data_IF_028176584093
#
_entry.id   IF_028176584093
#
_cell.length_a   1.000
_cell.length_b   1.000
_cell.length_c   1.000
_cell.angle_alpha   90.00
_cell.angle_beta   90.00
_cell.angle_gamma   90.00
#
_symmetry.space_group_name_H-M   'P 1'
#
loop_
_entity.id
_entity.type
_entity.pdbx_description
1 polymer ?
#
# COMPACT_ATOMS: atom_id res chain seq x y z
N UNK A 1 29.49 13.97 1.04
CA UNK A 1 27.86 14.35 1.00
C UNK A 1 28.07 14.36 -0.31
N UNK A 2 26.95 13.93 -1.36
CA UNK A 2 26.83 14.48 -2.51
C UNK A 2 26.69 16.26 -2.77
N UNK A 3 27.66 16.78 -3.54
CA UNK A 3 27.55 18.03 -3.73
C UNK A 3 26.13 18.05 -4.09
N UNK A 4 25.55 19.44 -3.60
CA UNK A 4 24.27 19.69 -4.35
C UNK A 4 23.92 19.94 -6.19
N UNK A 5 23.51 19.72 -6.50
CA UNK A 5 23.27 19.99 -7.96
C UNK A 5 23.84 21.34 -8.18
N UNK A 6 24.14 21.61 -9.38
CA UNK A 6 24.73 22.81 -9.67
C UNK A 6 23.07 23.75 -10.18
N UNK A 7 23.42 25.21 -10.37
CA UNK A 7 22.71 25.68 -11.13
C UNK A 7 22.21 25.02 -12.84
N UNK A 8 23.25 24.71 -13.44
CA UNK A 8 23.21 24.33 -14.93
C UNK A 8 22.96 22.71 -15.01
N UNK A 9 23.16 21.65 -14.26
CA UNK A 9 22.62 20.63 -14.23
C UNK A 9 20.95 21.00 -13.65
N UNK A 10 20.31 21.74 -12.62
CA UNK A 10 19.30 21.60 -12.61
C UNK A 10 18.31 22.20 -13.83
N UNK A 11 18.55 23.32 -14.22
CA UNK A 11 18.53 23.70 -15.83
C UNK A 11 18.39 23.23 -16.94
N UNK A 12 19.10 21.62 -16.89
CA UNK A 12 19.13 20.67 -17.87
C UNK A 12 18.26 19.65 -17.43
N UNK A 13 18.51 19.29 -16.61
CA UNK A 13 17.68 18.00 -15.83
C UNK A 13 16.09 18.76 -16.36
N UNK A 14 15.72 20.14 -15.73
CA UNK A 14 14.25 20.56 -16.35
C UNK A 14 13.94 20.85 -17.37
N UNK A 15 14.66 21.47 -18.15
CA UNK A 15 14.58 21.97 -19.66
C UNK A 15 14.42 20.18 -20.49
N UNK A 16 14.98 18.94 -19.87
CA UNK A 16 14.98 17.81 -20.62
C UNK A 16 13.89 16.57 -19.99
N UNK A 17 13.25 16.92 -18.88
CA UNK A 17 12.38 16.69 -18.53
C UNK A 17 10.87 15.87 -19.41
N UNK A 18 10.81 17.18 -20.46
CA UNK A 18 9.69 16.80 -21.31
C UNK A 18 9.86 16.02 -21.83
N UNK A 19 10.93 15.33 -22.32
CA UNK A 19 11.39 14.38 -23.01
C UNK A 19 11.00 13.36 -22.61
N UNK A 20 11.02 12.71 -20.81
CA UNK A 20 10.63 11.58 -20.05
C UNK A 20 9.24 12.01 -20.32
N UNK A 21 8.27 13.00 -20.20
CA UNK A 21 6.98 12.71 -20.33
C UNK A 21 6.18 11.80 -21.91
N UNK A 22 7.13 12.27 -23.26
CA UNK A 22 7.11 11.24 -24.52
C UNK A 22 7.34 9.80 -24.40
N UNK A 23 8.66 9.71 -23.78
CA UNK A 23 9.61 8.69 -23.75
C UNK A 23 9.56 7.67 -22.58
N UNK A 24 8.81 8.16 -21.15
CA UNK A 24 9.52 7.49 -20.20
C UNK A 24 9.18 6.55 -20.27
N UNK A 25 7.68 5.83 -20.36
CA UNK A 25 7.44 4.40 -20.55
C UNK A 25 8.39 4.10 -21.39
N UNK A 26 8.71 3.91 -22.73
CA UNK A 26 10.14 3.48 -23.40
C UNK A 26 11.31 3.23 -22.89
N UNK A 27 11.70 4.17 -22.22
CA UNK A 27 12.85 4.37 -21.35
C UNK A 27 13.16 3.12 -20.42
N UNK A 28 11.92 3.19 -19.35
CA UNK A 28 11.90 2.23 -18.43
C UNK A 28 11.52 1.23 -18.49
N UNK A 29 10.53 0.95 -19.67
CA UNK A 29 11.13 -0.78 -20.35
C UNK A 29 12.04 -1.33 -20.82
N UNK A 30 12.82 -0.33 -21.75
CA UNK A 30 14.01 -0.91 -22.01
C UNK A 30 15.19 -1.06 -20.45
N UNK A 31 14.83 -0.40 -20.07
CA UNK A 31 15.69 -0.29 -18.97
C UNK A 31 15.50 -1.40 -18.03
N UNK A 32 14.57 -1.74 -17.54
CA UNK A 32 14.05 -3.35 -16.93
C UNK A 32 14.50 -4.31 -17.49
N UNK A 33 14.19 -4.31 -19.31
CA UNK A 33 14.77 -5.38 -20.05
C UNK A 33 16.55 -5.40 -19.97
N UNK A 34 17.23 -4.73 -19.70
CA UNK A 34 18.73 -4.72 -19.84
C UNK A 34 18.69 -5.31 -18.59
N UNK A 35 17.96 -4.33 -17.31
CA UNK A 35 18.81 -5.18 -16.45
C UNK A 35 18.50 -6.51 -15.37
N UNK A 36 16.97 -6.94 -15.82
CA UNK A 36 16.39 -8.00 -15.45
C UNK A 36 17.05 -9.31 -16.37
N UNK A 37 17.98 -9.18 -17.38
CA UNK A 37 18.61 -9.90 -18.18
C UNK A 37 20.19 -10.28 -17.74
N UNK A 38 20.67 -9.30 -17.54
CA UNK A 38 22.18 -8.95 -17.21
C UNK A 38 22.32 -9.09 -15.46
N UNK A 39 21.18 -8.89 -14.59
CA UNK A 39 21.23 -8.87 -13.31
C UNK A 39 19.94 -9.57 -13.00
N UNK A 40 19.67 -11.19 -13.13
CA UNK A 40 18.48 -11.78 -13.25
C UNK A 40 18.11 -12.17 -11.83
N UNK A 41 19.37 -12.08 -10.37
CA UNK A 41 18.54 -12.28 -9.60
C UNK A 41 17.70 -11.37 -8.84
N UNK A 42 17.82 -10.22 -9.72
CA UNK A 42 16.22 -9.04 -9.26
C UNK A 42 14.76 -8.90 -9.45
N UNK A 43 15.07 -10.22 -10.36
CA UNK A 43 13.41 -10.70 -10.56
C UNK A 43 13.05 -11.26 -9.12
N UNK A 44 13.83 -11.55 -8.15
CA UNK A 44 13.04 -11.67 -7.01
C UNK A 44 12.41 -10.60 -6.18
N UNK A 45 13.12 -9.71 -6.48
CA UNK A 45 12.32 -8.07 -6.25
C UNK A 45 11.17 -7.44 -6.62
N UNK A 46 11.07 -7.51 -8.45
CA UNK A 46 10.38 -7.05 -9.14
C UNK A 46 9.23 -7.85 -9.56
N UNK A 47 8.01 -7.25 -9.30
CA UNK A 47 6.87 -7.83 -9.70
C UNK A 47 6.86 -8.55 -11.33
N UNK A 48 6.42 -9.51 -11.15
CA UNK A 48 6.77 -10.53 -13.09
C UNK A 48 5.00 -9.59 -13.61
N UNK A 49 4.10 -9.75 -12.85
CA UNK A 49 2.56 -9.36 -12.97
C UNK A 49 2.78 -7.65 -13.67
N UNK A 50 3.43 -6.62 -12.80
CA UNK A 50 3.13 -5.31 -12.85
C UNK A 50 4.64 -5.13 -14.64
N UNK A 51 5.32 -5.89 -14.54
CA UNK A 51 6.20 -5.52 -16.02
C UNK A 51 5.59 -6.38 -16.86
N UNK A 52 4.66 -7.17 -16.86
CA UNK A 52 3.98 -7.54 -18.27
C UNK A 52 2.69 -6.84 -18.36
N UNK A 53 2.05 -6.11 -17.53
CA UNK A 53 1.27 -5.27 -17.48
C UNK A 53 1.89 -4.01 -17.48
N UNK A 54 2.76 -3.35 -18.42
CA UNK A 54 3.58 -2.24 -18.23
C UNK A 54 2.96 -1.20 -16.98
N UNK A 55 2.92 -1.67 -15.43
CA UNK A 55 2.01 -0.92 -14.43
C UNK A 55 3.94 -0.31 -13.67
N UNK A 56 4.22 -1.45 -13.58
CA UNK A 56 6.03 -0.99 -13.35
C UNK A 56 6.45 0.16 -14.31
N UNK A 57 7.06 0.27 -15.63
CA UNK A 57 7.56 0.96 -16.19
C UNK A 57 7.15 2.34 -16.01
N UNK A 58 5.70 2.07 -15.96
CA UNK A 58 4.71 3.79 -16.08
C UNK A 58 5.18 4.22 -14.64
N UNK A 59 4.89 3.38 -13.60
CA UNK A 59 5.00 4.24 -12.12
C UNK A 59 6.18 4.16 -12.25
N UNK A 60 7.55 4.03 -12.82
CA UNK A 60 8.72 4.43 -12.43
C UNK A 60 9.02 5.30 -13.28
N UNK A 61 8.63 5.73 -14.93
CA UNK A 61 8.63 7.19 -15.25
C UNK A 61 7.92 7.88 -14.74
N UNK A 62 6.78 7.98 -13.84
CA UNK A 62 6.00 8.97 -13.89
C UNK A 62 6.52 9.78 -12.66
N UNK A 63 7.64 9.16 -11.63
CA UNK A 63 8.49 9.20 -10.19
C UNK A 63 9.43 9.59 -10.92
N UNK A 64 10.20 9.31 -12.04
CA UNK A 64 11.70 10.48 -12.23
C UNK A 64 11.01 11.57 -13.19
N UNK A 65 9.92 11.43 -13.97
CA UNK A 65 9.35 12.91 -13.56
C UNK A 65 9.03 13.73 -12.99
N UNK A 66 7.98 13.12 -11.99
CA UNK A 66 8.03 13.83 -10.77
C UNK A 66 9.58 14.87 -10.07
N UNK A 67 10.12 14.15 -10.29
CA UNK A 67 11.46 14.02 -9.49
C UNK A 67 12.27 15.19 -10.44
N UNK A 68 12.07 15.26 -11.87
CA UNK A 68 12.87 16.41 -12.46
C UNK A 68 11.79 17.83 -12.25
N UNK A 69 10.92 17.32 -12.13
CA UNK A 69 10.13 18.66 -11.82
C UNK A 69 10.38 19.42 -10.83
N UNK A 70 10.71 18.59 -9.66
CA UNK A 70 10.63 19.30 -8.87
C UNK A 70 12.25 19.43 -7.76
N UNK A 71 12.96 18.99 -8.59
CA UNK A 71 14.51 18.71 -8.39
C UNK A 71 15.47 19.61 -7.25
N UNK A 72 14.45 20.88 -7.91
CA UNK A 72 15.05 22.11 -6.94
C UNK A 72 14.10 22.51 -5.56
N UNK A 73 13.03 21.72 -4.99
CA UNK A 73 11.60 21.97 -4.54
C UNK A 73 11.34 20.15 -4.01
N UNK A 74 12.34 19.62 -3.40
CA UNK A 74 12.67 18.18 -2.92
C UNK A 74 11.18 18.25 -1.51
N UNK A 75 10.67 19.24 -1.09
CA UNK A 75 9.70 19.01 0.13
C UNK A 75 8.52 18.74 -0.36
N UNK A 76 8.41 18.96 -1.64
CA UNK A 76 6.86 18.05 -2.60
C UNK A 76 6.88 17.10 -2.44
N UNK A 77 8.39 16.37 -2.75
CA UNK A 77 7.98 15.13 -3.12
C UNK A 77 8.61 13.93 -1.82
N UNK A 78 8.45 14.80 -0.29
CA UNK A 78 8.83 14.33 0.71
C UNK A 78 7.26 12.69 1.06
N UNK A 79 6.77 13.10 0.92
CA UNK A 79 5.36 11.99 0.98
C UNK A 79 5.51 11.07 0.21
N UNK A 80 6.27 11.16 -1.13
CA UNK A 80 6.14 9.71 -2.05
C UNK A 80 7.82 9.19 -1.52
N UNK A 81 8.33 9.83 -1.23
CA UNK A 81 9.48 9.62 -0.88
C UNK A 81 9.22 8.49 0.47
N UNK A 82 8.82 8.61 1.30
CA UNK A 82 8.58 8.01 2.84
C UNK A 82 7.37 6.62 2.19
N UNK A 83 6.67 6.97 1.60
CA UNK A 83 5.44 5.60 0.87
C UNK A 83 6.81 4.48 -0.26
N UNK A 84 7.15 5.46 -0.80
CA UNK A 84 8.62 4.66 -1.96
C UNK A 84 9.46 3.75 -0.69
N UNK A 85 9.81 4.55 0.25
CA UNK A 85 11.06 3.76 1.02
C UNK A 85 10.27 2.62 1.91
N UNK A 86 9.46 3.09 2.69
CA UNK A 86 8.49 1.79 3.17
C UNK A 86 8.39 0.64 2.23
N UNK A 87 8.23 0.94 1.26
CA UNK A 87 7.97 -0.19 0.24
C UNK A 87 9.01 -1.03 -0.32
N UNK A 88 10.53 0.08 -0.50
CA UNK A 88 11.48 -0.70 -0.71
C UNK A 88 12.02 -1.25 0.90
N UNK A 89 11.84 -0.81 1.55
CA UNK A 89 12.13 -1.62 2.78
C UNK A 89 11.75 -2.96 2.95
N UNK A 90 10.04 -3.10 2.58
CA UNK A 90 9.29 -4.12 3.32
C UNK A 90 9.44 -5.24 1.73
N UNK A 91 10.64 -4.96 1.17
CA UNK A 91 10.91 -5.78 -0.43
C UNK A 91 12.71 -6.08 -0.45
N UNK A 92 13.50 -5.60 0.73
CA UNK A 92 14.51 -5.95 1.15
C UNK A 92 15.62 -4.94 -0.02
N UNK A 93 15.51 -4.29 -0.59
CA UNK A 93 15.81 -2.97 -1.16
C UNK A 93 17.31 -2.62 -0.75
N UNK A 94 18.44 -2.66 -1.22
CA UNK A 94 19.84 -2.41 -0.45
C UNK A 94 20.32 -0.79 -1.09
N UNK A 95 21.76 -0.40 -0.19
CA UNK A 95 22.17 1.26 -0.86
C UNK A 95 22.97 0.53 -2.45
N UNK A 96 23.32 -1.10 -2.09
CA UNK A 96 24.24 -1.14 -3.65
C UNK A 96 23.23 -1.81 -4.30
N UNK A 97 22.09 -1.70 -4.62
CA UNK A 97 21.23 -1.53 -5.80
C UNK A 97 20.89 -0.10 -6.72
N UNK A 98 21.31 0.40 -5.88
CA UNK A 98 21.09 2.15 -6.10
C UNK A 98 22.36 2.38 -7.76
N UNK A 99 23.21 1.76 -6.99
CA UNK A 99 24.56 1.84 -8.12
C UNK A 99 23.57 0.69 -9.43
N UNK A 100 23.23 -0.39 -9.24
CA UNK A 100 22.43 -1.15 -10.18
C UNK A 100 21.85 -0.57 -11.14
N UNK A 101 20.77 0.04 -10.36
CA UNK A 101 19.19 0.67 -11.21
C UNK A 101 19.80 1.71 -12.02
N UNK A 102 20.72 2.85 -11.12
CA UNK A 102 20.96 4.18 -11.99
C UNK A 102 21.94 3.63 -12.84
N UNK A 103 23.01 2.56 -13.26
CA UNK A 103 23.59 2.45 -14.54
C UNK A 103 22.73 1.78 -15.52
N UNK A 104 21.63 1.09 -15.18
CA UNK A 104 21.14 0.72 -16.20
C UNK A 104 20.08 1.58 -17.12
N UNK A 105 19.47 2.77 -15.81
CA UNK A 105 18.43 3.62 -16.07
C UNK A 105 19.28 4.64 -17.27
N UNK A 106 20.16 5.00 -17.17
CA UNK A 106 21.34 5.83 -17.92
C UNK A 106 21.23 5.71 -19.03
N UNK A 107 21.68 4.01 -18.90
CA UNK A 107 22.16 3.34 -20.28
C UNK A 107 21.28 3.27 -21.04
N UNK A 108 19.73 2.86 -20.80
CA UNK A 108 18.51 3.38 -21.22
C UNK A 108 18.03 4.31 -21.74
N UNK A 109 17.80 5.75 -21.36
CA UNK A 109 17.95 6.82 -21.40
C UNK A 109 19.25 7.23 -22.69
N UNK A 110 20.22 7.13 -22.68
CA UNK A 110 21.06 6.79 -23.80
C UNK A 110 20.56 5.93 -24.84
N UNK A 111 20.51 5.21 -24.63
CA UNK A 111 19.58 3.84 -25.98
C UNK A 111 18.71 4.91 -26.63
N UNK A 112 17.70 5.34 -25.91
CA UNK A 112 16.41 6.00 -26.51
C UNK A 112 16.76 7.23 -27.21
N UNK A 113 17.46 8.15 -26.13
CA UNK A 113 17.73 8.95 -26.92
C UNK A 113 18.42 9.61 -27.86
N UNK A 114 19.61 8.29 -28.18
CA UNK A 114 20.63 8.75 -29.10
C UNK A 114 21.58 9.88 -28.85
N UNK A 115 21.64 10.37 -30.17
CA UNK A 115 22.78 11.63 -30.00
C UNK A 115 21.61 13.20 -29.39
N UNK A 116 20.39 13.00 -29.16
CA UNK A 116 20.18 13.75 -28.12
C UNK A 116 20.36 13.66 -26.37
N UNK A 117 20.99 12.59 -26.12
CA UNK A 117 21.63 12.64 -25.03
C UNK A 117 23.46 13.03 -24.96
N UNK A 118 23.41 14.40 -24.87
CA UNK A 118 25.02 14.50 -25.18
C UNK A 118 25.52 14.36 -23.43
N UNK A 119 26.98 14.29 -23.38
CA UNK A 119 27.50 14.37 -22.36
C UNK A 119 26.65 15.04 -21.40
N UNK A 120 26.72 16.56 -21.33
CA UNK A 120 26.19 17.48 -20.58
C UNK A 120 24.76 17.01 -19.77
N UNK A 121 23.88 16.39 -20.71
CA UNK A 121 22.65 15.92 -19.92
C UNK A 121 22.47 15.15 -19.25
N UNK A 122 23.89 13.79 -19.94
CA UNK A 122 23.76 12.61 -19.13
C UNK A 122 24.71 12.51 -17.85
N UNK A 123 25.58 14.01 -17.70
CA UNK A 123 26.35 14.01 -16.38
C UNK A 123 25.07 14.87 -15.62
N UNK A 124 24.65 15.73 -16.11
CA UNK A 124 23.32 16.43 -15.06
C UNK A 124 22.31 15.33 -14.41
N UNK A 125 21.96 14.32 -15.27
CA UNK A 125 21.21 13.19 -14.86
C UNK A 125 21.32 12.47 -13.87
N UNK A 126 23.21 11.47 -13.89
CA UNK A 126 23.51 11.03 -13.43
C UNK A 126 24.02 11.50 -12.18
N UNK A 127 24.05 13.32 -11.69
CA UNK A 127 24.27 14.21 -10.82
C UNK A 127 23.04 13.61 -9.90
N UNK A 128 21.71 14.25 -10.79
CA UNK A 128 20.08 14.09 -10.53
C UNK A 128 20.21 12.74 -9.23
N UNK A 129 20.51 12.05 -10.63
CA UNK A 129 19.91 10.15 -9.83
C UNK A 129 20.64 10.29 -9.04
N UNK A 130 21.82 10.44 -8.63
CA UNK A 130 22.79 10.18 -7.41
C UNK A 130 22.74 11.25 -6.24
N UNK A 131 21.68 12.21 -5.95
CA UNK A 131 21.14 12.90 -5.03
C UNK A 131 19.77 12.37 -4.51
N UNK A 132 19.03 12.15 -5.50
CA UNK A 132 17.62 11.03 -5.09
C UNK A 132 17.83 9.90 -4.61
N UNK A 133 19.01 9.36 -5.10
CA UNK A 133 19.78 7.85 -4.45
C UNK A 133 19.78 7.65 -3.07
N UNK A 134 20.60 9.04 -3.02
CA UNK A 134 20.78 9.39 -1.16
C UNK A 134 19.88 9.94 -0.60
N UNK A 135 18.65 10.41 -1.14
CA UNK A 135 17.58 10.52 -0.27
C UNK A 135 17.21 9.22 0.49
N UNK A 136 16.80 8.07 -0.36
CA UNK A 136 15.98 7.12 -0.28
C UNK A 136 17.37 6.08 0.69
N UNK A 137 18.07 5.98 0.50
CA UNK A 137 19.28 5.45 1.16
C UNK A 137 19.37 5.98 2.73
N UNK A 138 19.15 7.02 2.72
CA UNK A 138 19.06 7.39 4.06
C UNK A 138 17.93 7.35 4.60
N UNK A 139 17.13 7.49 4.75
CA UNK A 139 15.24 7.26 4.67
C UNK A 139 14.97 5.77 5.04
N UNK A 140 15.80 4.91 4.24
CA UNK A 140 15.50 3.25 4.01
C UNK A 140 16.33 2.42 5.36
N UNK A 141 17.83 3.48 5.65
CA UNK A 141 18.76 3.07 6.23
C UNK A 141 18.05 3.40 8.18
N UNK A 142 17.37 4.54 7.88
CA UNK A 142 16.43 5.16 9.21
C UNK A 142 15.69 3.76 9.01
N UNK A 143 15.09 3.24 8.68
CA UNK A 143 13.81 2.44 8.24
C UNK A 143 14.40 1.01 8.94
N UNK A 144 15.19 0.76 8.23
CA UNK A 144 16.08 -0.83 8.90
C UNK A 144 16.72 -0.73 10.29
N UNK A 145 16.84 0.46 10.48
CA UNK A 145 17.66 0.44 11.80
C UNK A 145 16.52 0.09 12.61
N UNK A 146 14.81 0.73 12.84
CA UNK A 146 14.28 0.46 13.49
C UNK A 146 13.70 -1.36 13.48
N UNK A 147 13.60 -1.53 12.21
CA UNK A 147 13.38 -3.16 12.48
C UNK A 147 14.62 -3.81 12.98
N UNK A 148 15.95 -3.30 13.05
CA UNK A 148 17.22 -3.82 13.39
C UNK A 148 16.91 -3.88 15.27
N UNK A 149 16.37 -2.84 15.60
CA UNK A 149 15.83 -2.32 16.98
C UNK A 149 14.64 -3.95 17.59
N UNK A 150 13.68 -4.16 16.56
CA UNK A 150 13.28 -4.74 16.74
C UNK A 150 13.43 -6.41 16.72
N UNK A 151 14.69 -6.67 16.38
CA UNK A 151 15.35 -8.01 16.12
C UNK A 151 15.17 -8.61 15.21
N UNK A 152 14.18 -8.30 14.00
CA UNK A 152 14.37 -8.49 12.77
C UNK A 152 14.71 -7.66 11.00
N UNK A 153 15.78 -8.71 10.71
CA UNK A 153 16.14 -7.68 9.78
C UNK A 153 16.01 -8.72 8.77
N UNK A 154 15.44 -8.26 7.36
CA UNK A 154 15.25 -9.50 5.96
C UNK A 154 13.77 -10.01 6.36
N UNK A 155 14.02 -11.25 5.23
CA UNK A 155 12.99 -12.15 5.34
C UNK A 155 12.62 -12.86 6.62
N UNK A 156 11.57 -13.26 7.25
CA UNK A 156 11.82 -14.25 8.50
C UNK A 156 10.62 -15.21 8.20
N UNK A 157 10.73 -16.34 8.48
CA UNK A 157 10.18 -17.73 8.16
C UNK A 157 8.84 -17.30 8.88
N UNK A 158 7.63 -17.62 8.42
CA UNK A 158 6.40 -17.66 9.02
C UNK A 158 5.25 -18.86 9.24
N UNK A 159 4.73 -19.51 9.78
CA UNK A 159 3.84 -20.64 9.66
C UNK A 159 2.81 -20.17 9.43
N UNK A 160 1.46 -20.69 8.83
CA UNK A 160 0.66 -20.59 8.75
C UNK A 160 -0.29 -21.73 9.88
N UNK A 161 -1.11 -21.23 10.82
CA UNK A 161 -1.38 -21.36 11.91
C UNK A 161 -2.84 -22.01 12.20
N UNK A 162 -3.54 -21.02 11.21
CA UNK A 162 -5.31 -21.26 10.89
C UNK A 162 -5.37 -20.00 9.56
N UNK A 163 -6.21 -20.89 8.74
CA UNK A 163 -6.96 -20.62 7.73
C UNK A 163 -8.50 -20.47 7.63
N UNK A 164 -8.78 -19.21 7.34
CA UNK A 164 -10.45 -19.07 7.31
C UNK A 164 -11.05 -18.49 6.72
N UNK A 165 -12.25 -18.78 5.67
CA UNK A 165 -12.85 -18.36 4.59
C UNK A 165 -13.85 -17.32 5.31
N UNK A 166 -13.27 -15.70 4.98
CA UNK A 166 -13.61 -14.28 5.43
C UNK A 166 -15.48 -14.28 4.47
N UNK A 167 -15.24 -14.70 2.91
CA UNK A 167 -15.83 -14.05 1.94
C UNK A 167 -15.50 -15.38 0.49
N UNK A 168 -16.89 -15.60 0.17
CA UNK A 168 -16.14 -16.25 -1.47
C UNK A 168 -15.56 -16.24 -2.11
N UNK A 169 -14.44 -15.26 -2.03
CA UNK A 169 -13.11 -14.92 -2.92
C UNK A 169 -11.93 -13.91 -1.49
N UNK A 170 -12.33 -14.48 -0.16
CA UNK A 170 -10.98 -13.36 0.82
C UNK A 170 -11.45 -15.05 1.59
N UNK A 171 -9.89 -14.94 2.05
CA UNK A 171 -9.27 -15.87 3.06
C UNK A 171 -8.04 -15.04 4.05
N UNK A 172 -8.02 -15.28 5.20
CA UNK A 172 -7.22 -15.30 6.48
C UNK A 172 -6.74 -15.82 6.63
N UNK A 173 -5.36 -15.47 6.84
CA UNK A 173 -3.87 -16.36 6.98
C UNK A 173 -3.48 -15.84 8.27
N UNK A 174 -3.33 -16.85 9.69
CA UNK A 174 -2.98 -16.34 10.65
C UNK A 174 -1.60 -16.96 10.56
N UNK A 175 -0.71 -16.20 10.45
CA UNK A 175 1.38 -16.48 10.60
C UNK A 175 1.74 -16.40 11.79
N UNK A 176 2.21 -17.43 12.79
CA UNK A 176 2.93 -17.24 13.61
C UNK A 176 4.71 -17.54 12.92
N UNK A 177 5.13 -17.13 13.74
CA UNK A 177 6.88 -17.02 13.51
C UNK A 177 7.20 -18.73 13.68
N UNK A 178 8.09 -18.89 13.10
CA UNK A 178 8.57 -20.00 13.11
C UNK A 178 9.96 -20.42 13.78
N UNK A 179 10.61 -19.87 13.86
CA UNK A 179 11.62 -19.32 15.24
C UNK A 179 11.00 -19.41 17.01
N UNK A 180 9.57 -19.05 16.80
CA UNK A 180 9.09 -19.21 17.83
C UNK A 180 9.25 -17.62 18.64
N UNK A 181 9.92 -16.80 18.22
CA UNK A 181 10.56 -15.38 18.70
C UNK A 181 9.21 -14.73 18.63
N UNK A 182 8.84 -14.69 20.40
CA UNK A 182 7.80 -13.90 21.17
C UNK A 182 8.21 -12.91 21.98
N UNK A 183 7.75 -11.69 22.07
CA UNK A 183 5.98 -11.21 21.30
C UNK A 183 6.73 -10.94 19.58
N UNK A 184 6.25 -11.25 19.25
CA UNK A 184 5.98 -10.40 17.63
C UNK A 184 6.33 -9.03 17.47
N UNK A 185 6.99 -8.07 17.27
CA UNK A 185 6.95 -6.92 16.89
C UNK A 185 5.55 -6.06 16.65
N UNK A 186 5.31 -5.18 17.50
CA UNK A 186 4.11 -4.10 17.35
C UNK A 186 4.23 -3.78 16.04
N UNK A 187 3.28 -3.70 15.38
CA UNK A 187 2.99 -2.55 14.09
C UNK A 187 1.52 -1.98 14.54
N UNK A 188 1.66 -0.30 13.72
CA UNK A 188 0.53 0.53 13.83
C UNK A 188 -1.13 0.15 12.58
N UNK A 189 -1.58 0.28 13.45
CA UNK A 189 -3.08 -0.57 12.69
C UNK A 189 -2.87 0.33 11.12
N UNK A 190 -3.47 -0.63 9.89
CA UNK A 190 -3.02 0.13 8.79
C UNK A 190 -1.87 -0.41 7.87
N UNK A 191 -0.61 -0.18 8.80
CA UNK A 191 0.47 -0.91 8.16
C UNK A 191 -0.04 -2.20 7.30
N UNK A 192 1.43 -2.91 6.32
CA UNK A 192 1.34 -3.94 5.85
C UNK A 192 2.90 -4.47 5.98
N UNK A 193 2.54 -6.47 5.96
CA UNK A 193 4.03 -6.78 5.54
C UNK A 193 3.70 -7.30 3.93
N UNK A 194 5.35 -7.28 3.35
CA UNK A 194 5.58 -7.79 1.99
C UNK A 194 5.45 -9.37 2.76
N UNK A 195 4.82 -10.37 1.83
CA UNK A 195 4.72 -12.08 1.63
C UNK A 195 5.42 -12.46 0.26
N UNK A 196 6.64 -13.14 0.64
CA UNK A 196 7.67 -13.84 -0.36
C UNK A 196 7.19 -15.50 -0.70
N UNK A 197 7.31 -15.74 -1.65
CA UNK A 197 6.82 -17.25 -2.10
C UNK A 197 7.50 -17.33 -3.64
N UNK A 198 8.23 -18.80 -3.10
CA UNK A 198 8.71 -19.58 -4.88
C UNK A 198 7.42 -19.58 -5.27
N UNK A 199 7.98 -19.53 -6.79
CA UNK A 199 6.74 -19.62 -7.68
C UNK A 199 7.95 -20.66 -8.65
N UNK A 200 7.59 -21.59 -8.66
CA UNK A 200 8.99 -23.17 -9.96
C UNK A 200 8.12 -22.32 -11.26
N UNK A 201 7.18 -22.16 -11.52
CA UNK A 201 6.52 -22.16 -13.12
C UNK A 201 8.09 -20.90 -13.21
N UNK A 202 7.84 -19.59 -12.62
CA UNK A 202 9.12 -18.77 -13.02
C UNK A 202 10.60 -18.98 -12.79
N UNK A 203 10.64 -19.63 -11.92
CA UNK A 203 11.76 -20.10 -11.28
C UNK A 203 12.69 -19.14 -10.53
N UNK A 204 11.72 -17.99 -10.11
CA UNK A 204 11.96 -17.29 -8.90
C UNK A 204 11.14 -16.81 -7.84
N UNK A 205 11.30 -16.16 -6.56
CA UNK A 205 10.53 -15.77 -6.04
C UNK A 205 9.69 -14.60 -6.50
N UNK A 206 8.31 -14.82 -5.50
CA UNK A 206 7.34 -13.10 -6.18
C UNK A 206 7.21 -13.08 -4.77
N UNK A 207 7.18 -11.99 -4.84
CA UNK A 207 6.63 -10.87 -3.23
C UNK A 207 5.08 -10.04 -3.13
N UNK A 208 4.12 -9.91 -2.55
CA UNK A 208 3.22 -9.14 -2.87
C UNK A 208 3.50 -8.26 -1.04
N UNK A 209 2.19 -7.35 -1.35
CA UNK A 209 1.95 -6.22 0.09
C UNK A 209 0.75 -6.88 0.88
N UNK A 210 0.20 -7.47 1.88
CA UNK A 210 -0.75 -7.56 2.40
C UNK A 210 -0.70 -6.75 3.63
N UNK A 211 -2.28 -5.81 4.29
CA UNK A 211 -1.85 -5.13 4.80
C UNK A 211 -2.40 -6.11 6.42
N UNK A 212 -1.67 -5.86 7.26
CA UNK A 212 -1.99 -6.57 8.57
C UNK A 212 -3.71 -6.43 9.01
N UNK A 213 -4.28 -7.41 9.02
CA UNK A 213 -5.98 -7.07 8.86
C UNK A 213 -6.58 -7.45 10.31
N UNK A 214 -5.65 -7.76 11.47
CA UNK A 214 -6.32 -7.63 12.55
C UNK A 214 -5.31 -6.36 14.13
N UNK A 215 -6.05 -5.86 14.73
CA UNK A 215 -5.64 -5.23 15.49
C UNK A 215 -4.36 -6.20 16.08
N UNK A 216 -3.26 -4.91 16.78
CA UNK A 216 -1.84 -5.89 17.31
C UNK A 216 -2.25 -6.37 18.91
N UNK A 217 -2.08 -7.72 18.94
CA UNK A 217 -2.05 -8.18 20.41
C UNK A 217 -0.95 -8.84 20.96
N UNK A 218 -0.22 -8.76 21.87
CA UNK A 218 0.71 -9.32 22.07
C UNK A 218 0.86 -10.87 22.15
N UNK A 219 -0.23 -10.76 22.63
CA UNK A 219 -0.78 -12.81 23.16
C UNK A 219 -1.07 -13.21 22.23
N UNK A 220 -1.40 -12.60 20.88
CA UNK A 220 -1.75 -13.28 19.84
C UNK A 220 -0.42 -14.43 19.79
N UNK A 221 0.10 -14.22 19.46
CA UNK A 221 1.16 -14.68 18.71
C UNK A 221 1.40 -15.16 17.58
N UNK A 222 1.03 -14.15 16.77
CA UNK A 222 0.49 -14.38 15.13
C UNK A 222 0.35 -12.93 14.46
N UNK A 223 0.50 -12.73 13.35
CA UNK A 223 0.22 -11.65 12.50
C UNK A 223 -1.10 -12.74 11.68
N UNK A 224 -2.30 -11.38 11.33
CA UNK A 224 -3.23 -11.97 10.17
C UNK A 224 -2.89 -11.31 9.20
N UNK A 225 -3.56 -11.58 7.92
CA UNK A 225 -3.33 -11.04 6.82
C UNK A 225 -4.59 -11.23 5.84
N UNK A 226 -5.49 -11.19 5.29
CA UNK A 226 -6.44 -11.25 4.40
C UNK A 226 -6.79 -11.19 2.87
N UNK A 227 -6.43 -12.31 2.38
CA UNK A 227 -6.14 -12.07 0.86
C UNK A 227 -7.33 -12.30 -0.01
N UNK A 228 -7.60 -11.62 -1.22
CA UNK A 228 -8.33 -11.77 -2.02
C UNK A 228 -7.87 -12.29 -3.19
N UNK A 229 -8.67 -13.53 -3.44
CA UNK A 229 -8.41 -14.56 -4.75
C UNK A 229 -8.48 -13.63 -5.75
N UNK A 230 -7.43 -12.93 -6.47
CA UNK A 230 -7.20 -12.04 -8.33
C UNK A 230 -7.50 -12.92 -9.05
N UNK A 231 -8.53 -13.89 -10.09
CA UNK A 231 -9.25 -14.21 -11.05
C UNK A 231 -8.62 -13.52 -12.36
N UNK A 232 -7.73 -12.38 -12.40
CA UNK A 232 -7.35 -11.86 -13.59
C UNK A 232 -8.12 -10.93 -14.41
N UNK A 233 -9.45 -10.84 -13.64
CA UNK A 233 -10.17 -9.87 -14.77
C UNK A 233 -9.98 -8.50 -15.45
N UNK A 234 -9.01 -7.96 -14.79
CA UNK A 234 -8.68 -6.43 -15.29
C UNK A 234 -7.70 -6.36 -15.82
N UNK A 235 -7.09 -7.39 -16.17
CA UNK A 235 -5.54 -7.62 -16.77
C UNK A 235 -5.24 -9.11 -17.90
N UNK A 236 -6.13 -9.34 -17.65
CA UNK A 236 -6.65 -11.11 -18.15
C UNK A 236 -4.97 -12.23 -17.44
N UNK A 237 -4.66 -11.70 -16.33
CA UNK A 237 -3.60 -12.31 -15.46
C UNK A 237 -3.66 -12.67 -14.46
N UNK A 238 -4.25 -13.70 -14.28
CA UNK A 238 -4.48 -14.49 -12.55
C UNK A 238 -3.41 -13.74 -11.54
N UNK A 239 -3.67 -13.57 -10.34
CA UNK A 239 -3.00 -13.05 -9.59
C UNK A 239 -2.28 -14.16 -8.90
N UNK A 240 -0.92 -14.31 -9.14
CA UNK A 240 0.14 -15.18 -9.10
C UNK A 240 0.36 -15.78 -7.89
N UNK A 241 0.44 -14.82 -6.58
CA UNK A 241 0.68 -15.00 -4.74
C UNK A 241 -0.84 -15.81 -4.50
N UNK A 242 -2.00 -14.45 -5.28
CA UNK A 242 -2.80 -14.65 -4.03
C UNK A 242 -3.47 -16.23 -4.90
N UNK A 243 -4.00 -16.79 -5.58
CA UNK A 243 -4.12 -17.66 -6.11
C UNK A 243 -3.43 -18.79 -5.79
N UNK A 244 -2.06 -18.61 -5.28
CA UNK A 244 -1.38 -19.79 -5.16
C UNK A 244 -1.74 -20.11 -3.42
N UNK A 245 -1.81 -18.68 -2.26
CA UNK A 245 -2.16 -18.85 -0.59
C UNK A 245 -3.38 -19.58 -0.94
N UNK A 246 -4.48 -19.69 -1.86
CA UNK A 246 -5.78 -19.94 -1.63
C UNK A 246 -5.80 -21.51 -2.19
N UNK A 247 -4.93 -21.85 -3.07
CA UNK A 247 -5.51 -23.14 -3.66
C UNK A 247 -3.91 -24.30 -3.01
N UNK A 248 -2.92 -23.45 -3.01
CA UNK A 248 -1.56 -24.60 -2.54
C UNK A 248 -1.56 -24.35 -0.99
N UNK A 249 -1.54 -23.22 -0.47
CA UNK A 249 -0.87 -23.52 1.14
C UNK A 249 -2.26 -23.50 1.75
N UNK A 250 -1.65 -24.39 2.72
CA UNK A 250 -2.43 -25.11 4.16
C UNK A 250 -1.79 -24.72 5.54
N UNK A 251 -2.79 -24.80 6.45
CA UNK A 251 -2.28 -24.90 7.55
C UNK A 251 -0.92 -25.65 7.99
N UNK A 252 -0.17 -24.94 8.52
CA UNK A 252 1.63 -26.06 8.50
C UNK A 252 1.98 -25.71 7.27
N UNK A 253 2.09 -24.70 6.53
CA UNK A 253 2.78 -24.28 5.47
C UNK A 253 3.48 -22.99 5.82
N UNK A 254 4.82 -22.70 5.28
CA UNK A 254 5.99 -22.00 5.79
C UNK A 254 5.66 -21.07 4.53
N UNK A 255 5.59 -19.57 4.80
CA UNK A 255 5.74 -18.49 4.11
C UNK A 255 7.06 -17.65 4.64
N UNK A 256 7.23 -16.77 3.86
CA UNK A 256 8.48 -15.27 4.48
C UNK A 256 7.93 -14.29 4.49
N UNK A 257 8.29 -13.26 5.62
CA UNK A 257 7.31 -12.32 5.79
C UNK A 257 8.24 -11.54 6.01
N UNK A 258 8.03 -9.99 5.49
CA UNK A 258 9.18 -8.44 5.97
C UNK A 258 8.87 -8.22 7.53
N UNK A 259 9.21 -7.21 7.85
CA UNK A 259 8.94 -6.29 8.95
C UNK A 259 7.55 -5.78 8.65
N UNK A 260 7.05 -5.39 9.47
CA UNK A 260 5.64 -4.23 8.89
C UNK A 260 6.22 -2.90 8.26
N UNK A 261 6.05 -2.80 7.49
CA UNK A 261 5.95 -1.52 6.84
C UNK A 261 4.61 -0.66 6.62
N UNK A 262 4.91 0.61 6.07
CA UNK A 262 3.53 1.91 5.42
C UNK A 262 3.45 2.69 6.57
N UNK A 263 3.50 3.55 6.08
CA UNK A 263 2.79 5.28 6.24
C UNK A 263 1.52 5.58 6.83
N UNK A 264 0.50 4.89 6.27
CA UNK A 264 -0.77 4.62 6.75
C UNK A 264 -1.08 4.09 7.06
N UNK A 265 -1.19 4.43 8.49
CA UNK A 265 -1.80 4.05 10.20
C UNK A 265 -2.62 5.24 10.77
N UNK A 266 -3.31 4.77 11.72
CA UNK A 266 -3.94 5.10 13.11
C UNK A 266 -3.21 4.84 13.89
N UNK A 267 -2.69 6.06 14.90
CA UNK A 267 -1.97 5.85 16.11
C UNK A 267 -3.23 5.54 17.14
N UNK A 268 -3.19 4.50 17.99
CA UNK A 268 -4.43 4.13 18.68
C UNK A 268 -4.22 4.78 20.44
N UNK A 269 -3.20 5.23 20.73
CA UNK A 269 -2.37 5.54 21.50
C UNK A 269 -2.29 7.11 22.04
N UNK A 270 -2.83 7.90 20.67
CA UNK A 270 -2.85 9.49 21.11
C UNK A 270 -3.72 9.92 21.83
N UNK A 271 -3.54 9.90 23.25
CA UNK A 271 -4.43 11.13 23.88
C UNK A 271 -5.38 11.93 23.43
N UNK A 272 -4.24 12.98 22.46
CA UNK A 272 -5.49 14.03 22.33
C UNK A 272 -6.13 13.67 21.07
N UNK A 273 -6.52 12.79 20.49
CA UNK A 273 -7.29 12.18 19.80
C UNK A 273 -8.84 11.91 20.71
N UNK A 274 -9.11 11.51 21.48
CA UNK A 274 -10.10 11.75 22.36
C UNK A 274 -11.13 12.42 21.92
N UNK A 275 -12.41 11.50 22.05
CA UNK A 275 -13.76 12.41 21.52
C UNK A 275 -13.46 12.45 19.97
N UNK A 276 -12.38 12.55 19.28
CA UNK A 276 -12.21 13.01 17.72
C UNK A 276 -12.57 11.90 16.90
N UNK A 277 -13.49 11.94 15.77
CA UNK A 277 -14.21 11.10 15.24
C UNK A 277 -13.25 10.42 14.25
N UNK A 278 -13.37 8.90 14.26
CA UNK A 278 -12.46 7.95 12.76
C UNK A 278 -13.53 7.71 11.98
N UNK A 279 -13.46 7.92 10.49
CA UNK A 279 -14.46 7.54 9.25
C UNK A 279 -13.41 6.67 8.82
N UNK A 280 -13.83 5.20 8.69
CA UNK A 280 -13.75 3.95 8.14
C UNK A 280 -14.01 3.80 6.89
N UNK A 281 -13.51 4.05 5.34
CA UNK A 281 -14.26 3.99 4.19
C UNK A 281 -13.30 3.19 3.13
N UNK A 282 -14.58 2.32 3.60
CA UNK A 282 -13.91 0.94 2.39
C UNK A 282 -14.44 0.06 0.97
N UNK A 283 -13.91 -0.20 0.35
CA UNK A 283 -14.35 -1.02 -0.77
C UNK A 283 -13.71 -2.52 -1.17
N UNK A 284 -14.85 -3.56 -1.20
CA UNK A 284 -14.10 -4.87 -1.31
C UNK A 284 -12.70 -5.07 -0.08
N UNK A 285 -11.63 -5.98 -0.72
CA UNK A 285 -10.42 -5.72 -0.09
C UNK A 285 -10.09 -4.63 0.64
N UNK A 286 -10.27 -3.55 0.60
CA UNK A 286 -9.58 -2.34 1.09
C UNK A 286 -9.93 -2.48 2.15
N UNK A 287 -10.79 -2.88 2.94
CA UNK A 287 -11.46 -3.29 4.46
C UNK A 287 -10.59 -3.91 5.46
N UNK A 288 -9.00 -4.79 4.99
CA UNK A 288 -7.93 -5.00 5.85
C UNK A 288 -7.28 -4.23 6.12
N UNK A 289 -6.51 -3.22 6.04
CA UNK A 289 -6.38 -2.33 7.08
C UNK A 289 -7.17 -1.31 8.10
N UNK A 290 -8.72 -1.13 7.65
CA UNK A 290 -9.66 -0.64 8.59
C UNK A 290 -10.14 -1.29 9.19
N UNK A 291 -10.12 -3.10 9.13
CA UNK A 291 -10.16 -4.03 10.13
C UNK A 291 -9.29 -3.97 11.39
N UNK A 292 -7.98 -3.84 11.30
CA UNK A 292 -7.19 -3.71 12.32
C UNK A 292 -7.23 -2.45 12.97
N UNK A 293 -7.41 -1.36 12.16
CA UNK A 293 -7.73 0.27 13.17
C UNK A 293 -8.94 0.46 13.80
N UNK A 294 -10.14 -0.85 13.74
CA UNK A 294 -11.27 -0.65 13.94
C UNK A 294 -11.11 -1.72 15.67
N UNK A 295 -9.90 -2.92 14.75
CA UNK A 295 -9.80 -3.69 16.19
C UNK A 295 -9.27 -2.87 17.58
N UNK A 296 -8.38 -1.87 16.83
CA UNK A 296 -7.21 -1.29 17.83
C UNK A 296 -8.23 -0.06 18.67
N UNK A 297 -9.16 0.50 18.17
CA UNK A 297 -9.85 1.19 18.69
C UNK A 297 -11.15 0.60 19.52
N UNK A 298 -11.34 -0.50 19.40
CA UNK A 298 -12.88 -1.38 19.95
C UNK A 298 -12.25 -2.59 20.96
N UNK A 299 -10.79 -2.70 20.99
CA UNK A 299 -10.26 -3.90 21.43
C UNK A 299 -9.85 -3.74 22.94
N UNK A 300 -9.75 -5.11 23.85
CA UNK A 300 -9.01 -4.83 25.15
C UNK A 300 -8.13 -3.74 25.47
N UNK A 301 -7.17 -3.43 24.18
CA UNK A 301 -5.97 -2.53 24.82
C UNK A 301 -6.63 -1.32 23.88
N UNK A 302 -7.64 -0.58 23.45
CA UNK A 302 -8.27 0.62 23.35
C UNK A 302 -7.82 1.49 24.51
N UNK A 303 -7.10 2.53 24.32
CA UNK A 303 -6.87 3.14 25.53
C UNK A 303 -7.03 4.55 25.27
N UNK A 304 -8.35 4.79 24.14
CA UNK A 304 -8.91 6.16 23.67
C UNK A 304 -10.22 5.83 23.02
N UNK A 305 -11.12 6.40 23.84
CA UNK A 305 -12.88 6.10 23.52
C UNK A 305 -13.02 7.68 22.08
N UNK A 306 -13.26 6.93 20.64
CA UNK A 306 -13.62 8.05 19.74
C UNK A 306 -15.04 7.00 18.91
N UNK A 307 -15.62 8.52 18.32
CA UNK A 307 -16.24 8.57 17.70
C UNK A 307 -16.19 7.23 16.61
N UNK A 308 -16.60 6.03 15.67
CA UNK A 308 -16.16 5.54 14.74
C UNK A 308 -17.02 5.28 13.71
N UNK A 309 -17.16 5.81 12.50
CA UNK A 309 -18.13 5.20 11.30
C UNK A 309 -17.29 4.17 10.45
N UNK A 310 -17.87 3.32 10.51
CA UNK A 310 -17.48 2.31 9.55
C UNK A 310 -18.19 2.26 8.39
N UNK A 311 -17.76 2.39 7.12
CA UNK A 311 -18.15 2.43 6.11
C UNK A 311 -18.05 1.81 4.85
N UNK A 312 -18.85 1.21 4.15
CA UNK A 312 -18.24 -0.46 3.67
C UNK A 312 -19.06 -0.68 2.25
N UNK A 313 -18.37 -0.45 1.09
CA UNK A 313 -18.99 -0.96 -0.46
C UNK A 313 -18.28 -2.20 -0.64
N UNK A 314 -19.66 -3.51 -0.68
CA UNK A 314 -19.21 -4.34 -1.69
C UNK A 314 -20.23 -4.80 -2.90
N UNK A 315 -20.27 -5.38 -3.49
CA UNK A 315 -20.93 -6.20 -4.77
C UNK A 315 -21.69 -6.80 -4.67
N UNK A 316 -21.52 -7.70 -3.18
CA UNK A 316 -22.51 -8.40 -2.48
C UNK A 316 -22.30 -9.16 -1.40
N UNK A 317 -23.24 -9.43 -0.49
CA UNK A 317 -22.72 -10.19 1.20
C UNK A 317 -21.69 -11.14 0.93
N UNK A 318 -22.08 -12.32 -0.46
CA UNK A 318 -21.35 -13.17 -0.84
C UNK A 318 -19.98 -13.02 -0.47
N UNK A 319 -19.37 -11.92 -0.96
CA UNK A 319 -17.71 -11.35 -1.26
C UNK A 319 -17.10 -10.19 -0.07
N UNK A 320 -18.70 -9.75 0.76
CA UNK A 320 -18.30 -8.95 1.79
C UNK A 320 -16.75 -9.52 2.89
N UNK A 321 -15.91 -8.96 3.33
CA UNK A 321 -15.10 -9.42 4.28
C UNK A 321 -15.65 -9.05 5.78
N UNK A 322 -15.41 -9.65 6.31
CA UNK A 322 -15.73 -9.03 8.09
C UNK A 322 -17.25 -8.79 8.71
N UNK A 323 -18.17 -8.88 7.65
CA UNK A 323 -19.34 -8.59 8.14
C UNK A 323 -20.06 -8.77 8.89
N UNK A 324 -19.78 -10.29 9.40
CA UNK A 324 -20.46 -10.89 10.55
C UNK A 324 -19.87 -10.10 11.95
N UNK A 325 -17.81 -10.44 12.21
CA UNK A 325 -17.51 -9.44 12.80
C UNK A 325 -17.82 -7.96 13.10
N UNK A 326 -17.88 -7.41 12.09
CA UNK A 326 -17.70 -5.80 12.11
C UNK A 326 -19.38 -5.39 13.06
N UNK A 327 -20.63 -6.26 12.88
CA UNK A 327 -21.80 -6.82 13.19
C UNK A 327 -22.12 -6.44 14.54
N UNK A 328 -21.14 -7.57 14.93
CA UNK A 328 -20.90 -7.92 16.61
C UNK A 328 -20.13 -6.81 17.30
N UNK A 329 -18.97 -5.89 16.68
CA UNK A 329 -18.24 -4.86 17.17
C UNK A 329 -19.31 -3.91 17.14
N UNK A 330 -19.94 -3.53 16.57
CA UNK A 330 -21.15 -2.38 16.57
C UNK A 330 -21.98 -2.34 17.17
N UNK A 331 -22.68 -3.42 18.00
CA UNK A 331 -23.52 -4.31 19.42
C UNK A 331 -22.91 -4.03 20.59
N UNK A 332 -21.58 -4.26 20.44
CA UNK A 332 -20.45 -4.32 22.00
C UNK A 332 -19.94 -2.77 22.45
N UNK A 333 -19.96 -1.82 21.49
CA UNK A 333 -19.66 -0.50 21.23
C UNK A 333 -21.11 0.76 20.67
N UNK A 334 -21.39 1.48 21.97
CA UNK A 334 -22.21 2.44 21.42
C UNK A 334 -21.52 3.62 20.59
N UNK A 335 -20.40 3.63 20.70
CA UNK A 335 -19.49 4.47 19.67
C UNK A 335 -19.15 4.27 18.50
N UNK A 336 -19.78 2.87 17.81
CA UNK A 336 -19.45 2.61 16.48
C UNK A 336 -20.72 2.66 15.72
N UNK A 337 -20.56 2.74 14.47
CA UNK A 337 -21.37 3.14 14.39
C UNK A 337 -21.29 2.75 12.27
N UNK A 338 -21.83 1.52 11.99
CA UNK A 338 -21.65 0.74 10.54
C UNK A 338 -22.77 1.28 9.37
N UNK A 339 -21.88 1.48 8.34
CA UNK A 339 -23.39 2.19 7.08
C UNK A 339 -22.66 0.67 6.11
N UNK A 340 -23.49 -0.34 5.43
CA UNK A 340 -23.09 -0.89 4.06
C UNK A 340 -24.06 -0.41 3.01
N UNK A 341 -23.36 -0.78 1.87
CA UNK A 341 -23.45 -0.75 0.66
C UNK A 341 -23.28 -2.09 -0.42
N UNK A 342 -24.39 -2.74 -0.70
CA UNK A 342 -24.56 -3.69 -1.31
C UNK A 342 -24.85 -3.48 -3.18
N UNK A 343 -24.32 -3.74 -3.72
CA UNK A 343 -24.70 -3.55 -5.32
C UNK A 343 -25.38 -4.00 -5.68
N UNK A 344 -25.46 -5.68 -5.28
CA UNK A 344 -26.39 -6.65 -5.19
C UNK A 344 -26.63 -7.53 -4.44
N UNK A 345 -28.09 -7.61 -3.85
CA UNK A 345 -28.61 -8.08 -2.66
C UNK A 345 -29.08 -9.43 -2.97
N UNK A 346 -28.93 -10.34 -2.07
CA UNK A 346 -30.03 -12.23 -2.14
C UNK A 346 -30.54 -11.70 -1.01
N UNK A 347 -31.58 -13.46 -1.65
CA UNK A 347 -32.86 -13.18 -1.03
C UNK A 347 -32.77 -13.80 0.38
N UNK A 348 -31.56 -13.90 1.14
CA UNK A 348 -31.21 -13.96 2.79
C UNK A 348 -30.69 -12.60 3.10
N UNK A 349 -30.37 -11.81 2.27
CA UNK A 349 -29.72 -10.47 2.89
C UNK A 349 -30.96 -9.48 3.28
N UNK A 350 -30.87 -8.54 4.22
CA UNK A 350 -31.91 -8.00 5.27
C UNK A 350 -30.91 -6.46 5.61
N UNK A 351 -32.00 -5.53 4.85
CA UNK A 351 -32.29 -4.24 4.62
C UNK A 351 -32.03 -3.84 6.55
N UNK A 352 -31.05 -2.50 7.05
CA UNK A 352 -30.85 -2.66 8.39
C UNK A 352 -29.95 -3.27 9.60
N UNK A 353 -30.06 -5.20 8.73
CA UNK A 353 -28.82 -6.00 9.14
C UNK A 353 -27.66 -6.13 8.84
N UNK A 354 -27.57 -6.94 7.06
CA UNK A 354 -26.36 -7.12 6.57
C UNK A 354 -26.07 -5.28 5.44
N UNK A 355 -26.99 -4.55 5.22
CA UNK A 355 -27.05 -3.76 4.72
C UNK A 355 -27.50 -2.58 4.70
N UNK A 356 -27.48 -1.20 4.68
CA UNK A 356 -28.39 0.24 4.59
C UNK A 356 -28.52 0.58 3.36
N UNK A 357 -27.70 0.56 2.39
CA UNK A 357 -28.20 0.81 0.62
C UNK A 357 -28.39 -0.48 -0.08
N UNK A 358 -29.06 -1.02 -0.96
CA UNK A 358 -29.07 -1.95 -1.88
C UNK A 358 -28.72 -0.93 -3.30
N UNK A 359 -28.37 -2.13 -4.14
CA UNK A 359 -28.92 -1.52 -5.68
C UNK A 359 -28.18 -0.62 -6.56
N UNK A 360 -26.83 -0.14 -5.66
CA UNK A 360 -26.06 1.09 -5.86
C UNK A 360 -24.09 1.26 -5.72
N UNK A 361 -23.70 1.95 -5.52
CA UNK A 361 -21.70 1.99 -5.60
C UNK A 361 -22.20 2.79 -3.92
N UNK A 362 -21.05 3.19 -3.34
CA UNK A 362 -21.26 4.32 -2.10
C UNK A 362 -21.16 5.13 -2.66
N UNK A 363 -22.18 6.26 -2.16
CA UNK A 363 -22.48 7.49 -3.02
C UNK A 363 -22.25 7.92 -0.94
N UNK A 364 -22.01 9.19 -0.97
CA UNK A 364 -21.38 9.88 -0.05
C UNK A 364 -22.56 11.03 0.42
N UNK A 365 -23.67 11.84 -0.79
CA UNK A 365 -24.72 11.91 -0.36
C UNK A 365 -26.02 11.58 -0.05
N UNK A 366 -25.83 10.12 0.29
CA UNK A 366 -26.54 9.33 1.31
C UNK A 366 -26.34 9.10 2.52
N UNK A 367 -25.30 9.32 2.84
CA UNK A 367 -24.85 9.45 4.60
C UNK A 367 -25.16 10.79 4.78
N UNK A 368 -25.70 10.69 6.25
CA UNK A 368 -25.45 11.93 7.49
C UNK A 368 -24.44 12.47 7.67
N UNK A 369 -24.41 13.55 7.07
CA UNK A 369 -23.32 14.62 7.03
C UNK A 369 -22.40 14.58 8.37
N UNK A 370 -23.90 14.54 9.65
CA UNK A 370 -23.59 14.70 11.21
C UNK A 370 -22.84 13.35 11.87
N UNK A 371 -23.44 12.43 11.57
CA UNK A 371 -23.79 11.15 12.40
C UNK A 371 -22.76 10.19 11.36
N UNK A 372 -22.85 10.03 10.48
CA UNK A 372 -22.00 9.18 9.65
C UNK A 372 -20.54 9.73 9.23
N UNK A 373 -20.60 10.57 8.81
CA UNK A 373 -19.30 11.54 8.14
C UNK A 373 -18.34 12.34 9.14
N UNK A 374 -19.35 13.17 10.29
CA UNK A 374 -18.70 14.10 10.86
C UNK A 374 -17.96 15.28 10.56
N UNK A 375 -18.35 15.48 8.78
CA UNK A 375 -17.71 16.67 7.97
C UNK A 375 -17.99 17.75 8.82
N UNK A 376 -18.88 18.53 9.90
CA UNK A 376 -18.64 19.71 9.76
C UNK A 376 -17.83 19.27 11.60
N UNK A 377 -16.99 17.95 12.08
CA UNK A 377 -15.96 18.60 12.76
C UNK A 377 -14.89 18.68 12.85
N UNK A 378 -14.26 19.51 12.75
CA UNK A 378 -12.98 20.23 12.10
C UNK A 378 -11.40 19.13 12.46
N UNK A 379 -11.53 18.57 13.24
CA UNK A 379 -10.66 17.49 13.61
C UNK A 379 -10.73 15.55 13.20
N UNK A 380 -12.08 15.83 12.82
CA UNK A 380 -12.49 14.24 12.29
C UNK A 380 -11.62 13.79 11.26
N UNK A 381 -10.94 12.18 11.23
CA UNK A 381 -9.86 11.77 10.29
C UNK A 381 -10.48 10.60 9.38
N UNK A 382 -10.16 10.74 8.21
CA UNK A 382 -10.98 9.93 7.00
C UNK A 382 -9.87 8.88 6.77
N UNK A 383 -9.89 7.70 6.64
CA UNK A 383 -9.05 6.55 6.56
C UNK A 383 -9.99 5.77 5.27
N UNK A 384 -9.27 5.59 4.28
CA UNK A 384 -10.23 5.27 2.81
C UNK A 384 -9.15 4.06 1.95
N UNK A 385 -9.46 2.50 2.06
CA UNK A 385 -9.05 2.27 0.97
C UNK A 385 -9.81 0.95 -0.16
N UNK A 386 -9.57 1.12 -0.79
CA UNK A 386 -10.36 0.73 -2.18
C UNK A 386 -9.38 0.66 -3.37
N UNK A 387 -10.25 0.64 -5.05
CA UNK A 387 -10.05 0.41 -5.91
C UNK A 387 -9.45 1.90 -6.54
N UNK A 388 -8.73 2.28 -6.83
CA UNK A 388 -8.17 3.66 -7.11
C UNK A 388 -8.72 4.59 -6.92
N UNK A 389 -9.97 4.22 -8.64
CA UNK A 389 -11.24 5.86 -8.66
C UNK A 389 -12.18 5.75 -7.16
N UNK A 390 -12.23 4.82 -6.87
CA UNK A 390 -12.70 4.81 -5.52
C UNK A 390 -12.63 5.83 -4.68
N UNK A 391 -11.12 5.19 -4.37
CA UNK A 391 -10.74 6.33 -3.60
C UNK A 391 -10.55 8.06 -4.06
N UNK A 392 -10.50 7.96 -5.04
CA UNK A 392 -9.82 9.56 -5.24
C UNK A 392 -11.28 10.04 -5.38
N UNK A 393 -12.54 9.50 -5.71
CA UNK A 393 -14.32 9.99 -6.20
C UNK A 393 -14.50 10.23 -4.66
N UNK A 394 -14.24 9.12 -3.49
CA UNK A 394 -14.22 9.44 -1.63
C UNK A 394 -13.58 10.46 -1.58
N UNK A 395 -12.37 10.77 -1.78
CA UNK A 395 -11.46 12.38 -1.50
C UNK A 395 -11.81 13.41 -2.37
N UNK A 396 -12.10 13.27 -3.33
CA UNK A 396 -12.64 14.37 -4.25
C UNK A 396 -14.24 14.80 -3.28
N UNK A 397 -15.44 14.18 -3.25
CA UNK A 397 -16.76 13.84 -2.57
C UNK A 397 -16.51 14.25 -0.85
N UNK A 398 -15.57 13.89 -0.35
CA UNK A 398 -15.27 14.69 0.85
C UNK A 398 -14.56 16.29 1.02
N UNK A 399 -13.31 16.47 0.34
CA UNK A 399 -13.08 17.41 0.06
C UNK A 399 -14.28 18.73 -0.67
N UNK A 400 -14.98 18.30 -1.70
CA UNK A 400 -15.77 18.81 -2.01
C UNK A 400 -17.36 19.49 -1.05
N UNK A 401 -17.31 18.56 0.54
CA UNK A 401 -18.17 18.60 1.24
C UNK A 401 -17.11 19.83 2.18
N UNK A 402 -16.27 20.07 2.19
CA UNK A 402 -15.41 21.21 3.07
C UNK A 402 -14.63 20.50 4.13
N UNK A 403 -14.59 19.21 3.61
CA UNK A 403 -13.17 17.96 4.84
C UNK A 403 -11.61 18.70 4.47
N UNK A 404 -10.50 19.22 5.13
CA UNK A 404 -9.72 19.41 4.89
C UNK A 404 -8.79 18.01 4.24
N UNK A 405 -8.11 18.62 3.04
CA UNK A 405 -7.25 17.45 2.36
C UNK A 405 -6.18 16.43 3.51
N UNK A 406 -5.58 16.88 4.44
CA UNK A 406 -4.55 17.31 4.96
C UNK A 406 -5.15 15.93 6.39
N UNK A 407 -6.52 15.72 6.46
CA UNK A 407 -7.63 14.70 7.27
C UNK A 407 -7.78 13.58 6.54
N UNK A 408 -7.11 13.86 4.96
CA UNK A 408 -8.36 12.03 4.42
C UNK A 408 -6.62 11.46 4.03
N UNK A 409 -6.61 10.32 4.49
CA UNK A 409 -5.91 9.24 4.24
C UNK A 409 -6.15 8.37 3.41
N UNK A 410 -5.48 7.89 2.47
CA UNK A 410 -5.56 6.61 1.33
C UNK A 410 -4.51 5.96 1.39
N UNK A 411 -4.72 4.60 1.48
CA UNK A 411 -3.94 3.62 1.04
C UNK A 411 -4.73 2.47 -0.27
N UNK A 412 -3.37 2.57 -1.18
CA UNK A 412 -3.14 2.31 -2.93
C UNK A 412 -2.80 0.80 -3.07
N UNK A 413 -3.66 -0.36 -2.97
CA UNK A 413 -3.02 -2.08 -3.54
C UNK A 413 -2.97 -2.29 -4.56
N UNK A 414 -1.36 -0.69 -5.05
CA UNK A 414 -1.04 -1.08 -6.59
C UNK A 414 0.64 -0.61 -6.61
N UNK A 415 0.96 -0.66 -7.64
CA UNK A 415 2.51 0.24 -7.92
C UNK A 415 1.93 1.97 -8.35
N UNK A 416 2.57 2.83 -7.88
CA UNK A 416 2.61 4.19 -7.43
C UNK A 416 2.26 4.56 -6.86
N UNK A 417 1.32 5.82 -6.43
CA UNK A 417 0.74 6.76 -5.58
C UNK A 417 -0.72 7.04 -6.31
N UNK A 418 -2.01 7.28 -5.35
CA UNK A 418 -2.64 7.77 -5.80
C UNK A 418 -2.48 9.37 -6.39
N UNK A 419 -2.87 10.25 -7.17
CA UNK A 419 -2.89 11.28 -8.10
C UNK A 419 -2.90 12.60 -6.97
N UNK A 420 -2.21 13.21 -6.37
CA UNK A 420 -3.05 14.45 -5.95
C UNK A 420 -3.82 15.45 -6.70
N UNK A 421 -4.69 14.95 -7.51
CA UNK A 421 -5.74 16.16 -8.01
C UNK A 421 -7.18 16.31 -7.02
#
# INVERSE_FOLDING_TARGET
>A
MAAPLTQSQIDLVKSTAPVLKEYGVTITTKFYENMLREVPELNNIFSTTSQRTGRQPRALANAVLAYATYVDDLDKLKHAVERIAHKHVSLQVTAEQYDIVGKYLIQAIGQVLGAAATPEIVDAWVAAYGVLAKIFIKVEGDLYKQNKADKWLGWRKFRIVRKERESDSITSFYLAPSDGALPLPRFQPGQYVSLQVDVPELGYLQSRQYSLSEGYSPESGYYRISVKKEEGTEAGIPGIISNKLHEKYNVGDEVELSHPQGEFFLDPTDASKAGVPVVLISAGVGATPLKAILDSLTGPSAVVKRPISWIHASRSRAVQPFGDAVREITKANDNVNSVVFLKNVGPEDQEGVHYQFAGTRLSLEKLDAEKDLFVNNPQAEYYICGPESFMIDVRRGLVGMGVDKNRVFLELFSTGDVPDE
#
